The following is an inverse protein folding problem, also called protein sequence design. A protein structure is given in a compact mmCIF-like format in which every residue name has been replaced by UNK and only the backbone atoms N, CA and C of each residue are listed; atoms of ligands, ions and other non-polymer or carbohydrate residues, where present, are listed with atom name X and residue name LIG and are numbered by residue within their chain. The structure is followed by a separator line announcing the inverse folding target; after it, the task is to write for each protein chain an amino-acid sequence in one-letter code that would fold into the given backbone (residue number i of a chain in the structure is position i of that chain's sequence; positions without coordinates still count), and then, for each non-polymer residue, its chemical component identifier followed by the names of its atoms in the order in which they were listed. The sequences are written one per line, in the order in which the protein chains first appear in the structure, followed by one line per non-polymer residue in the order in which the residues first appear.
data_IF_239260116908
#
_entry.id   IF_239260116908
#
_cell.length_a   1.000
_cell.length_b   1.000
_cell.length_c   1.000
_cell.angle_alpha   90.00
_cell.angle_beta   90.00
_cell.angle_gamma   90.00
#
_symmetry.space_group_name_H-M   'P 1'
#
loop_
_entity.id
_entity.type
_entity.pdbx_description
1 polymer ?
#
# COMPACT_ATOMS: atom_id res chain seq x y z
N UNK A 1 19.25 -16.10 -3.12
CA UNK A 1 18.24 -14.95 -1.97
C UNK A 1 16.66 -16.21 -3.26
N UNK A 2 15.61 -15.54 -1.94
CA UNK A 2 14.32 -16.15 -2.25
C UNK A 2 13.49 -14.33 -2.32
N UNK A 3 12.34 -14.91 -2.90
CA UNK A 3 11.71 -14.16 -3.03
C UNK A 3 9.97 -14.88 -2.70
N UNK A 4 9.09 -14.34 -3.16
CA UNK A 4 7.87 -14.31 -3.26
C UNK A 4 7.40 -15.36 -4.57
N UNK A 5 6.24 -15.93 -4.78
CA UNK A 5 5.99 -16.01 -5.69
C UNK A 5 4.52 -15.82 -6.15
N UNK A 6 4.78 -14.76 -6.49
CA UNK A 6 3.52 -13.46 -6.67
C UNK A 6 2.40 -14.10 -7.26
N UNK A 7 2.29 -15.16 -8.61
CA UNK A 7 1.44 -15.53 -8.97
C UNK A 7 0.09 -16.57 -8.23
N UNK A 8 1.05 -16.91 -7.18
CA UNK A 8 0.32 -17.71 -5.75
C UNK A 8 -0.29 -17.04 -4.78
N UNK A 9 0.29 -15.95 -4.69
CA UNK A 9 -0.16 -14.97 -3.55
C UNK A 9 -1.54 -14.09 -3.66
N UNK A 10 -2.54 -13.85 -2.89
CA UNK A 10 -3.77 -13.36 -2.96
C UNK A 10 -4.49 -12.57 -1.96
N UNK A 11 -5.02 -11.53 -2.70
CA UNK A 11 -5.55 -10.48 -1.94
C UNK A 11 -5.66 -10.92 -0.65
N UNK A 12 -5.62 -10.06 0.65
CA UNK A 12 -6.16 -10.41 2.07
C UNK A 12 -4.76 -11.44 2.88
N UNK A 13 -3.78 -11.79 1.88
CA UNK A 13 -2.55 -12.89 2.64
C UNK A 13 -2.09 -11.79 3.09
N UNK A 14 -1.70 -12.63 4.67
CA UNK A 14 -1.08 -11.79 5.70
C UNK A 14 0.40 -12.20 5.67
N UNK A 15 1.56 -11.54 5.08
CA UNK A 15 3.06 -11.91 5.54
C UNK A 15 3.84 -11.62 7.07
N UNK A 16 4.32 -12.32 7.42
CA UNK A 16 4.75 -12.51 8.66
C UNK A 16 6.72 -12.63 8.10
N UNK A 17 7.08 -11.67 8.71
CA UNK A 17 8.63 -11.39 8.20
C UNK A 17 9.57 -11.38 9.56
N UNK A 18 10.86 -11.89 8.61
CA UNK A 18 11.75 -11.87 10.13
C UNK A 18 13.00 -11.20 9.01
N UNK A 19 13.69 -9.86 9.08
CA UNK A 19 14.14 -9.08 8.58
C UNK A 19 15.01 -8.76 9.05
N UNK A 20 16.61 -8.59 8.97
CA UNK A 20 18.08 -9.04 9.21
C UNK A 20 18.32 -7.53 10.16
N UNK A 21 17.53 -6.51 10.12
CA UNK A 21 18.32 -5.22 10.76
C UNK A 21 18.24 -5.43 12.32
N UNK A 22 18.30 -4.62 13.22
CA UNK A 22 18.64 -4.49 14.68
C UNK A 22 18.16 -4.31 15.58
N UNK A 23 16.66 -3.65 14.84
CA UNK A 23 15.23 -3.46 15.32
C UNK A 23 14.55 -4.92 15.02
N UNK A 24 14.79 -5.34 14.27
CA UNK A 24 14.33 -6.74 13.72
C UNK A 24 14.56 -7.87 14.54
N UNK A 25 15.97 -8.61 14.70
CA UNK A 25 16.67 -9.03 16.04
C UNK A 25 16.17 -8.96 17.01
N UNK A 26 16.36 -7.57 17.67
CA UNK A 26 15.44 -6.65 19.09
C UNK A 26 14.07 -7.48 19.36
N UNK A 27 13.02 -7.11 18.16
CA UNK A 27 11.67 -7.54 17.79
C UNK A 27 11.19 -8.84 18.34
N UNK A 28 12.17 -9.50 17.63
CA UNK A 28 12.27 -11.15 17.58
C UNK A 28 12.11 -11.39 18.93
N UNK A 29 13.48 -11.40 19.81
CA UNK A 29 14.46 -11.91 21.02
C UNK A 29 12.81 -11.72 22.13
N UNK A 30 12.84 -9.99 21.90
CA UNK A 30 11.64 -9.57 23.10
C UNK A 30 10.27 -10.07 22.73
N UNK A 31 9.85 -10.54 21.56
CA UNK A 31 8.49 -11.46 21.55
C UNK A 31 8.87 -12.93 21.57
N UNK A 32 9.47 -13.67 22.09
CA UNK A 32 9.64 -14.90 21.55
C UNK A 32 8.91 -15.37 20.54
N UNK A 33 9.24 -14.87 19.26
CA UNK A 33 8.62 -15.21 17.98
C UNK A 33 10.03 -14.92 16.82
N UNK A 34 9.66 -15.77 15.52
CA UNK A 34 10.33 -16.19 14.67
C UNK A 34 10.12 -14.86 14.10
N UNK A 35 8.97 -14.25 14.04
CA UNK A 35 8.70 -12.97 13.04
C UNK A 35 8.65 -11.37 13.61
N UNK A 36 9.48 -10.52 13.24
CA UNK A 36 9.00 -9.06 13.54
C UNK A 36 8.30 -8.24 12.54
N UNK A 37 7.64 -8.72 12.00
CA UNK A 37 7.09 -7.69 11.31
C UNK A 37 5.76 -8.02 10.86
N UNK A 38 4.75 -7.67 10.21
CA UNK A 38 3.52 -8.15 9.62
C UNK A 38 3.04 -6.96 8.55
N UNK A 39 2.36 -7.23 7.24
CA UNK A 39 2.35 -6.75 5.73
C UNK A 39 1.30 -7.41 5.49
N UNK A 40 0.37 -6.96 4.87
CA UNK A 40 -0.85 -7.30 4.20
C UNK A 40 -0.64 -6.88 3.05
N UNK A 41 -1.09 -8.46 1.95
CA UNK A 41 -1.23 -8.41 0.67
C UNK A 41 -2.39 -7.49 -0.03
N UNK A 42 -2.26 -6.82 -1.01
CA UNK A 42 -3.48 -5.79 -1.72
C UNK A 42 -3.77 -5.99 -2.31
N UNK A 43 -3.29 -7.23 -3.19
CA UNK A 43 -3.09 -7.73 -4.99
C UNK A 43 -2.55 -7.29 -5.39
N UNK A 44 -2.51 -7.48 -7.25
CA UNK A 44 -1.47 -7.33 -8.02
C UNK A 44 -0.04 -6.59 -7.41
N UNK A 45 0.62 -8.15 -7.19
CA UNK A 45 2.07 -7.51 -6.57
C UNK A 45 2.10 -6.57 -5.57
N UNK A 46 0.79 -5.63 -4.84
CA UNK A 46 1.19 -4.57 -4.22
C UNK A 46 0.60 -5.01 -2.37
N UNK A 47 1.42 -4.55 -1.49
CA UNK A 47 1.22 -4.70 -0.26
C UNK A 47 0.98 -3.97 0.69
N UNK A 48 0.77 -3.41 1.77
CA UNK A 48 0.61 -2.22 2.51
C UNK A 48 0.82 -2.23 4.08
N UNK A 49 1.86 -2.01 4.40
CA UNK A 49 2.47 -2.02 6.02
C UNK A 49 2.74 -0.95 6.59
N UNK A 50 3.10 -0.75 7.90
CA UNK A 50 3.71 0.28 8.82
C UNK A 50 4.86 -0.14 9.22
N UNK A 51 6.45 0.79 8.97
CA UNK A 51 7.33 0.36 9.71
C UNK A 51 8.01 1.69 9.72
N UNK A 52 9.04 1.94 10.17
CA UNK A 52 9.86 3.57 10.63
C UNK A 52 9.62 4.40 9.82
N UNK A 53 8.99 4.98 8.38
CA UNK A 53 8.41 6.03 7.70
C UNK A 53 7.07 6.26 7.86
N UNK A 54 6.29 5.07 8.74
CA UNK A 54 4.74 4.55 8.98
C UNK A 54 4.16 4.23 7.93
N UNK A 55 2.98 4.17 7.71
CA UNK A 55 1.91 3.10 7.22
C UNK A 55 1.99 3.81 5.25
N UNK A 56 2.58 2.52 4.59
CA UNK A 56 2.65 2.83 3.33
C UNK A 56 2.71 1.68 1.94
N UNK A 57 2.42 1.97 0.88
CA UNK A 57 2.48 0.71 0.04
C UNK A 57 3.77 0.66 -0.48
N UNK A 58 3.54 -0.99 -1.03
CA UNK A 58 5.07 -1.12 -1.67
C UNK A 58 4.88 -2.60 -2.76
N UNK A 59 6.18 -2.51 -3.40
CA UNK A 59 5.98 -3.86 -4.42
C UNK A 59 6.59 -5.15 -4.01
N UNK A 60 6.02 -6.41 -3.86
CA UNK A 60 6.36 -7.33 -2.98
C UNK A 60 7.65 -8.43 -3.90
N UNK A 61 7.44 -7.85 -5.06
CA UNK A 61 8.77 -8.05 -6.02
C UNK A 61 10.47 -7.54 -5.09
N UNK A 62 10.26 -6.69 -4.23
CA UNK A 62 11.42 -5.75 -3.91
C UNK A 62 11.33 -6.78 -2.34
N UNK A 63 10.45 -7.54 -1.59
CA UNK A 63 10.64 -8.47 -0.70
C UNK A 63 11.79 -9.67 -0.89
N UNK A 64 12.88 -9.39 -0.53
CA UNK A 64 14.26 -10.26 -0.43
C UNK A 64 14.65 -11.01 0.35
N UNK A 65 14.53 -12.58 0.74
CA UNK A 65 14.53 -13.23 1.67
C UNK A 65 15.82 -14.24 1.61
N UNK A 66 16.49 -14.81 2.67
CA UNK A 66 17.42 -15.53 3.01
C UNK A 66 17.42 -16.96 3.26
N UNK A 67 16.68 -17.31 3.74
CA UNK A 67 15.80 -18.70 4.31
C UNK A 67 14.44 -18.38 4.03
N UNK A 68 14.10 -19.80 4.02
CA UNK A 68 12.44 -19.98 3.60
C UNK A 68 11.45 -19.69 4.71
N UNK A 69 12.66 -19.83 6.19
CA UNK A 69 11.53 -19.36 7.15
C UNK A 69 11.81 -18.23 7.34
N UNK A 70 12.36 -17.25 6.88
CA UNK A 70 12.55 -15.77 7.19
C UNK A 70 11.14 -15.22 6.52
N UNK A 71 10.14 -15.76 6.33
CA UNK A 71 8.58 -15.35 5.95
C UNK A 71 7.40 -16.28 6.04
N UNK A 72 6.70 -15.99 6.32
CA UNK A 72 5.44 -17.02 6.41
C UNK A 72 4.30 -16.54 6.17
N UNK A 73 3.38 -16.94 5.42
CA UNK A 73 2.24 -16.60 4.32
C UNK A 73 1.06 -17.06 5.17
N UNK A 74 0.16 -16.35 5.57
CA UNK A 74 -1.42 -17.10 6.35
C UNK A 74 -2.55 -16.17 5.27
N UNK A 75 -3.35 -16.67 4.84
CA UNK A 75 -4.27 -16.79 4.52
C UNK A 75 -5.54 -16.63 5.36
N UNK A 76 -6.23 -15.61 5.14
CA UNK A 76 -7.53 -15.80 5.67
C UNK A 76 -8.66 -16.71 5.33
N UNK A 77 -9.21 -17.37 6.66
CA UNK A 77 -10.59 -18.57 6.06
C UNK A 77 -11.51 -18.25 5.67
N UNK A 78 -11.99 -16.57 6.05
CA UNK A 78 -12.93 -15.99 5.34
C UNK A 78 -12.56 -14.64 4.46
N UNK A 79 -13.20 -15.45 3.13
CA UNK A 79 -12.79 -13.97 1.86
C UNK A 79 -13.63 -13.22 1.62
N UNK A 80 -14.80 -13.34 2.85
CA UNK A 80 -15.70 -12.05 2.63
C UNK A 80 -15.00 -10.87 3.06
N UNK A 81 -14.27 -10.72 4.26
CA UNK A 81 -13.64 -9.66 4.68
C UNK A 81 -12.69 -9.06 3.79
N UNK A 82 -11.59 -9.74 3.23
CA UNK A 82 -10.82 -9.06 1.85
C UNK A 82 -10.77 -8.27 1.64
N UNK A 83 -11.71 -7.26 1.01
CA UNK A 83 -12.04 -6.25 0.07
C UNK A 83 -12.26 -5.05 1.20
N UNK A 84 -12.69 -5.23 2.55
CA UNK A 84 -13.13 -4.51 3.98
C UNK A 84 -11.85 -4.07 4.62
N UNK A 85 -10.96 -5.19 4.55
CA UNK A 85 -9.38 -4.86 4.93
C UNK A 85 -8.75 -4.45 4.14
N UNK A 86 -8.51 -4.54 3.06
CA UNK A 86 -8.04 -3.90 2.16
C UNK A 86 -8.10 -2.37 2.06
N UNK A 87 -9.45 -1.90 2.07
CA UNK A 87 -9.60 -0.90 1.87
C UNK A 87 -9.44 -0.10 3.50
N UNK A 88 -9.67 -0.69 5.02
CA UNK A 88 -9.11 -0.15 5.86
C UNK A 88 -7.39 0.48 5.49
N UNK A 89 -6.48 -0.84 5.34
CA UNK A 89 -5.21 -0.62 5.03
C UNK A 89 -4.47 0.69 4.13
N UNK A 90 -5.90 0.31 3.30
CA UNK A 90 -5.03 1.88 2.09
C UNK A 90 -6.24 3.07 2.45
N UNK A 91 -6.72 3.58 4.05
CA UNK A 91 -7.42 4.57 4.50
C UNK A 91 -6.43 4.41 5.54
N UNK A 92 -5.24 4.17 6.04
CA UNK A 92 -4.21 4.38 6.80
C UNK A 92 -3.27 4.54 6.08
N UNK A 93 -2.79 4.63 5.05
CA UNK A 93 -1.69 5.25 3.99
C UNK A 93 -1.69 6.72 4.74
N UNK A 94 0.18 7.27 5.08
CA UNK A 94 0.39 8.03 5.24
C UNK A 94 0.77 8.23 6.98
N UNK A 95 0.02 7.65 7.92
CA UNK A 95 -0.04 7.52 9.61
C UNK A 95 1.32 7.04 9.76
N UNK A 96 1.62 7.89 10.82
CA UNK A 96 3.36 8.03 11.21
C UNK A 96 3.64 6.30 12.38
N UNK A 97 4.31 6.08 12.26
CA UNK A 97 4.78 5.11 13.14
C UNK A 97 4.79 5.00 14.85
N UNK A 98 3.89 4.33 15.48
CA UNK A 98 3.86 4.92 17.02
C UNK A 98 5.23 3.31 17.60
N UNK A 99 6.83 3.83 17.46
CA UNK A 99 7.78 2.78 18.49
C UNK A 99 6.95 2.56 19.61
N UNK A 100 6.45 3.96 20.62
CA UNK A 100 6.17 3.53 22.07
C UNK A 100 4.83 2.69 22.02
N UNK A 101 3.93 2.70 21.35
CA UNK A 101 2.45 1.36 21.43
C UNK A 101 3.27 0.18 20.82
N UNK A 102 3.77 -0.09 19.93
CA UNK A 102 4.76 -0.82 19.04
C UNK A 102 5.71 -1.68 20.94
N UNK A 103 5.89 -1.19 21.20
CA UNK A 103 6.93 -1.42 22.30
C UNK A 103 6.12 -1.82 23.57
N UNK A 104 4.74 -0.96 23.89
CA UNK A 104 3.65 -1.38 25.02
C UNK A 104 2.75 -2.53 24.55
N UNK A 105 2.95 -2.75 23.55
CA UNK A 105 2.36 -4.24 23.29
C UNK A 105 2.98 -5.45 23.96
N UNK A 106 3.97 -5.51 24.74
CA UNK A 106 4.79 -6.66 25.38
C UNK A 106 4.92 -6.17 26.87
N UNK A 107 4.48 -5.15 27.16
CA UNK A 107 4.36 -4.50 28.54
C UNK A 107 3.26 -4.87 29.73
N UNK A 108 2.38 -4.98 28.62
CA UNK A 108 0.57 -5.11 29.22
C UNK A 108 0.03 -3.61 29.42
N UNK A 109 0.86 -2.79 29.56
CA UNK A 109 0.56 -1.21 30.11
C UNK A 109 -0.46 -0.71 28.72
N UNK A 110 -1.66 -1.07 28.30
CA UNK A 110 -2.77 -0.48 27.12
C UNK A 110 -3.24 0.52 27.80
N UNK A 111 -2.57 1.50 27.59
CA UNK A 111 -3.30 3.19 27.65
C UNK A 111 -4.22 3.77 26.49
N UNK A 112 -4.05 4.71 26.26
CA UNK A 112 -5.29 4.90 24.77
C UNK A 112 -4.18 5.27 23.86
N UNK A 113 -4.36 4.34 22.39
CA UNK A 113 -2.99 4.52 21.17
C UNK A 113 -3.24 5.96 20.81
N UNK A 114 -1.99 6.14 20.45
CA UNK A 114 -1.48 7.48 19.63
C UNK A 114 -2.27 7.07 18.55
N UNK A 115 -2.77 8.35 17.82
CA UNK A 115 -3.58 8.60 15.94
C UNK A 115 -2.50 7.73 14.94
N UNK A 116 -1.32 6.48 15.49
CA UNK A 116 -0.07 6.33 14.60
C UNK A 116 -0.64 4.45 14.81
N UNK A 117 0.50 4.44 13.56
CA UNK A 117 0.68 2.63 13.70
C UNK A 117 1.54 1.84 13.81
N UNK A 118 1.64 0.91 13.68
CA UNK A 118 2.69 -0.26 14.10
C UNK A 118 2.21 -1.66 13.05
N UNK A 119 3.19 -2.26 12.93
CA UNK A 119 2.69 -3.37 11.63
C UNK A 119 2.03 -4.43 11.90
N UNK A 120 1.63 -5.00 13.19
CA UNK A 120 0.68 -5.93 13.51
C UNK A 120 -0.93 -5.17 13.88
N UNK A 121 -0.87 -3.79 14.53
CA UNK A 121 -1.81 -3.19 14.61
C UNK A 121 -2.77 -2.70 13.45
N UNK A 122 -1.76 -2.47 12.29
CA UNK A 122 -2.34 -2.01 11.42
C UNK A 122 -3.13 -3.68 10.72
N UNK A 123 -2.43 -4.26 10.48
CA UNK A 123 -3.28 -5.57 9.90
C UNK A 123 -3.99 -6.08 10.84
N UNK A 124 -4.18 -6.08 12.10
CA UNK A 124 -5.24 -6.73 12.97
C UNK A 124 -6.25 -5.76 13.00
N UNK A 125 -6.20 -4.14 12.86
CA UNK A 125 -7.31 -3.31 12.49
C UNK A 125 -7.63 -3.66 11.75
N UNK A 126 -7.33 -3.92 10.16
CA UNK A 126 -8.03 -3.88 8.85
C UNK A 126 -8.79 -5.38 8.96
N UNK A 127 -8.41 -6.04 9.83
CA UNK A 127 -9.53 -7.28 9.74
C UNK A 127 -10.76 -6.74 10.77
N UNK A 128 -10.24 -6.72 12.10
CA UNK A 128 -11.18 -6.04 12.66
C UNK A 128 -12.08 -5.08 12.17
N UNK A 129 -11.87 -4.02 11.09
CA UNK A 129 -12.78 -3.48 10.51
C UNK A 129 -14.07 -4.10 9.74
N UNK A 130 -13.08 -5.24 9.20
CA UNK A 130 -14.02 -6.23 8.47
C UNK A 130 -14.89 -7.34 8.95
N UNK A 131 -14.71 -6.60 10.26
CA UNK A 131 -15.34 -7.77 11.00
C UNK A 131 -15.04 -8.99 11.42
N UNK A 132 -13.81 -9.14 11.55
CA UNK A 132 -12.62 -10.41 11.65
C UNK A 132 -12.08 -9.99 12.96
N UNK A 133 -12.41 -10.72 14.26
CA UNK A 133 -11.27 -10.59 14.81
C UNK A 133 -10.14 -11.69 15.22
N UNK A 134 -9.32 -10.97 14.58
CA UNK A 134 -7.95 -12.28 14.15
C UNK A 134 -6.93 -12.38 15.97
N UNK A 135 -7.28 -11.10 16.65
CA UNK A 135 -5.91 -10.96 17.88
C UNK A 135 -7.21 -10.84 19.17
N UNK A 136 -6.78 -10.50 19.99
CA UNK A 136 -7.63 -10.51 21.32
C UNK A 136 -7.40 -8.53 21.26
N UNK A 137 -6.67 -8.28 21.15
CA UNK A 137 -6.62 -6.47 21.03
C UNK A 137 -5.79 -6.50 19.85
N UNK A 138 -6.44 -5.31 18.60
CA UNK A 138 -6.58 -5.00 17.79
C UNK A 138 -5.23 -3.91 17.98
N UNK A 139 -5.46 -3.16 18.99
CA UNK A 139 -4.38 -2.08 19.50
C UNK A 139 -3.04 -2.30 19.86
N UNK A 140 -2.82 -3.68 20.47
CA UNK A 140 -1.60 -4.04 20.98
C UNK A 140 -1.63 -5.13 20.79
N UNK A 141 -1.33 -5.57 19.50
CA UNK A 141 -0.84 -6.98 19.73
C UNK A 141 0.78 -7.44 18.28
N UNK A 142 1.10 -8.20 18.73
CA UNK A 142 2.25 -8.80 17.94
C UNK A 142 2.08 -9.73 17.05
N UNK A 143 3.27 -9.81 15.84
CA UNK A 143 3.32 -10.67 14.41
C UNK A 143 2.98 -12.02 15.23
N UNK A 144 3.18 -12.70 16.47
CA UNK A 144 2.97 -13.65 17.01
C UNK A 144 1.68 -14.15 16.99
N UNK A 145 1.08 -13.17 18.07
CA UNK A 145 -0.44 -13.22 17.97
C UNK A 145 -0.81 -13.58 16.84
N UNK A 146 -1.02 -12.74 15.82
CA UNK A 146 -1.42 -13.01 14.67
C UNK A 146 -0.63 -14.10 14.13
N UNK A 147 0.13 -15.25 13.93
CA UNK A 147 0.68 -16.19 13.97
C UNK A 147 -0.01 -17.44 14.55
N UNK A 148 -0.72 -17.10 15.89
CA UNK A 148 -1.35 -17.97 16.08
C UNK A 148 -2.93 -17.76 16.42
N UNK A 149 -3.45 -17.03 15.32
CA UNK A 149 -4.68 -16.76 14.76
C UNK A 149 -5.41 -18.31 14.19
N UNK A 150 -6.36 -18.27 14.68
CA UNK A 150 -7.27 -19.76 13.83
C UNK A 150 -8.16 -18.82 12.70
N UNK A 151 -8.00 -17.45 12.64
CA UNK A 151 -8.43 -17.00 11.48
C UNK A 151 -7.89 -17.20 10.27
N UNK A 152 -6.51 -18.12 10.61
CA UNK A 152 -5.81 -17.79 8.85
C UNK A 152 -5.52 -19.36 9.02
N UNK A 153 -5.18 -19.93 7.68
CA UNK A 153 -4.20 -20.91 7.32
C UNK A 153 -3.05 -20.58 6.92
N UNK A 154 -2.26 -21.27 7.63
CA UNK A 154 -0.91 -21.04 6.34
C UNK A 154 -0.67 -21.66 5.30
N UNK A 155 -0.24 -21.05 4.14
CA UNK A 155 0.48 -21.74 3.31
C UNK A 155 1.87 -21.89 3.01
N UNK A 156 2.09 -23.07 2.60
CA UNK A 156 3.43 -23.15 1.88
C UNK A 156 3.59 -23.20 1.05
N UNK A 157 4.93 -23.30 0.41
CA UNK A 157 5.49 -23.65 -0.80
C UNK A 157 5.40 -22.39 -1.75
N UNK A 158 5.26 -20.77 -1.09
CA UNK A 158 5.17 -19.63 -1.69
C UNK A 158 6.33 -18.66 -1.61
N UNK A 159 7.72 -19.68 -1.26
CA UNK A 159 9.09 -19.04 -1.32
C UNK A 159 9.77 -19.81 -2.88
N UNK A 160 10.56 -18.79 -3.81
CA UNK A 160 11.55 -19.18 -4.55
C UNK A 160 12.25 -18.78 -4.70
N UNK A 161 13.82 -19.49 -5.54
CA UNK A 161 14.99 -18.35 -5.98
C UNK A 161 14.56 -17.02 -6.55
N UNK A 162 15.16 -16.27 -6.78
CA UNK A 162 15.19 -15.24 -7.72
C UNK A 162 16.03 -15.42 -8.55
N UNK A 163 15.65 -14.95 -9.86
CA UNK A 163 16.33 -14.64 -10.78
C UNK A 163 17.18 -14.07 -10.65
N UNK A 164 18.09 -13.05 -11.65
CA UNK A 164 19.30 -11.92 -11.29
C UNK A 164 18.61 -10.93 -11.71
N UNK A 165 17.69 -11.13 -12.97
CA UNK A 165 17.02 -9.78 -13.36
C UNK A 165 15.99 -9.57 -12.24
N UNK A 166 15.33 -10.44 -11.41
CA UNK A 166 14.41 -9.80 -9.97
C UNK A 166 14.87 -9.39 -8.76
N UNK A 167 16.27 -9.90 -8.47
CA UNK A 167 17.18 -8.90 -7.56
C UNK A 167 17.60 -7.70 -8.27
N UNK A 168 18.11 -7.79 -9.55
CA UNK A 168 18.20 -6.44 -9.99
C UNK A 168 17.21 -5.42 -9.51
N UNK A 169 16.11 -5.89 -10.58
CA UNK A 169 14.63 -4.87 -9.97
C UNK A 169 14.62 -4.48 -8.92
N UNK A 170 14.38 -5.59 -8.03
CA UNK A 170 14.46 -5.15 -6.27
C UNK A 170 14.90 -4.49 -5.29
N UNK A 171 16.73 -4.19 -6.16
CA UNK A 171 17.66 -3.26 -6.01
C UNK A 171 17.88 -1.02 -6.87
N UNK A 172 16.81 -2.00 -7.97
CA UNK A 172 16.76 -0.50 -8.81
C UNK A 172 15.90 0.71 -8.01
N UNK A 173 16.14 1.84 -8.87
CA UNK A 173 15.25 2.97 -8.37
C UNK A 173 14.28 2.66 -7.87
N UNK A 174 13.07 2.76 -6.34
CA UNK A 174 11.97 2.55 -5.88
C UNK A 174 10.96 4.29 -6.35
N UNK A 175 10.33 4.26 -7.33
CA UNK A 175 9.40 5.07 -7.38
C UNK A 175 8.25 5.47 -6.26
N UNK A 176 7.53 4.34 -5.67
CA UNK A 176 7.05 3.97 -4.25
C UNK A 176 7.56 4.40 -3.74
N UNK A 177 9.03 4.52 -2.93
CA UNK A 177 9.80 4.74 -1.83
C UNK A 177 9.80 6.31 -2.16
N UNK A 178 9.92 6.96 -3.03
CA UNK A 178 10.06 8.43 -3.23
C UNK A 178 8.84 8.94 -3.16
N UNK A 179 7.74 8.29 -3.50
CA UNK A 179 6.04 8.56 -3.21
C UNK A 179 5.61 8.79 -1.68
N UNK A 180 6.37 7.72 -0.70
CA UNK A 180 6.50 7.67 0.46
C UNK A 180 7.18 8.74 0.90
N UNK A 181 8.15 8.79 0.65
CA UNK A 181 8.66 10.19 1.51
C UNK A 181 8.04 11.78 1.35
N UNK A 182 7.66 12.01 0.08
CA UNK A 182 6.51 12.54 -0.71
C UNK A 182 5.81 12.93 0.05
N UNK A 183 4.48 12.31 0.40
CA UNK A 183 3.53 11.88 1.24
C UNK A 183 3.95 12.32 2.71
N UNK A 184 4.95 11.65 3.38
CA UNK A 184 5.42 11.71 4.31
C UNK A 184 5.91 13.43 4.67
N UNK A 185 6.24 14.02 3.78
CA UNK A 185 7.00 15.57 3.38
C UNK A 185 5.84 16.22 3.39
N UNK A 186 4.61 15.91 2.64
CA UNK A 186 3.18 16.65 2.72
C UNK A 186 2.87 16.63 4.35
N UNK A 187 2.47 15.77 5.05
CA UNK A 187 1.46 15.42 6.18
C UNK A 187 2.51 16.03 6.95
N UNK A 188 3.75 15.95 7.33
CA UNK A 188 4.64 16.38 8.20
C UNK A 188 4.31 18.16 7.70
N UNK A 189 4.47 18.91 7.03
CA UNK A 189 4.63 20.72 6.47
C UNK A 189 2.45 20.85 6.59
N UNK A 190 1.74 19.51 6.45
CA UNK A 190 0.52 20.09 7.00
C UNK A 190 0.27 20.12 8.47
N UNK A 191 0.92 19.12 9.24
CA UNK A 191 1.21 18.96 10.75
C UNK A 191 1.70 20.75 11.39
N UNK A 192 2.47 20.99 10.48
CA UNK A 192 3.15 22.50 10.84
C UNK A 192 2.95 23.64 10.94
N UNK A 193 1.71 23.57 9.75
CA UNK A 193 1.01 24.90 9.72
C UNK A 193 -0.05 25.03 9.95
N UNK A 194 -0.92 23.67 10.14
CA UNK A 194 -2.39 23.63 11.08
C UNK A 194 -2.22 23.25 12.57
N UNK A 195 -0.95 22.83 12.83
CA UNK A 195 -0.94 22.44 14.49
C UNK A 195 -1.94 21.86 14.47
N UNK A 196 -2.32 20.81 14.00
CA UNK A 196 -3.17 19.60 14.00
C UNK A 196 -2.59 18.28 14.07
N UNK A 197 -2.72 17.07 14.33
CA UNK A 197 -2.58 15.57 14.78
C UNK A 197 -2.78 15.01 13.46
N UNK A 198 -2.45 15.59 12.13
CA UNK A 198 -2.87 14.92 10.86
C UNK A 198 -2.37 13.95 10.47
N UNK A 199 -2.50 12.70 10.45
CA UNK A 199 -2.01 11.67 10.07
C UNK A 199 -2.11 10.90 8.89
N UNK A 200 -3.06 10.92 7.49
CA UNK A 200 -3.68 10.77 6.51
C UNK A 200 -3.92 11.85 5.80
N UNK A 201 -3.99 11.22 4.20
CA UNK A 201 -4.40 12.40 3.20
C UNK A 201 -5.69 12.86 3.35
N UNK A 202 -6.67 11.35 3.88
CA UNK A 202 -8.44 11.89 3.98
C UNK A 202 -8.21 13.26 5.31
N UNK A 203 -7.21 12.25 6.25
CA UNK A 203 -7.57 13.92 7.39
C UNK A 203 -7.37 14.94 7.43
N UNK A 204 -6.49 15.11 6.26
CA UNK A 204 -5.72 16.60 5.87
C UNK A 204 -7.00 17.19 4.86
N UNK A 205 -7.85 16.32 3.80
CA UNK A 205 -8.73 16.97 3.03
C UNK A 205 -10.16 17.19 3.76
N UNK A 206 -10.33 16.33 4.80
CA UNK A 206 -11.30 16.91 5.65
C UNK A 206 -10.96 18.35 6.69
N UNK A 207 -9.59 18.12 7.00
CA UNK A 207 -9.31 19.77 7.96
C UNK A 207 -9.95 20.72 6.66
N UNK A 208 -8.66 20.80 5.94
CA UNK A 208 -8.63 21.82 4.40
C UNK A 208 -10.53 22.06 3.96
N UNK A 209 -11.33 21.28 3.91
CA UNK A 209 -12.36 21.20 3.57
C UNK A 209 -13.37 22.13 4.56
N UNK A 210 -12.65 21.87 5.50
CA UNK A 210 -13.88 22.58 6.90
C UNK A 210 -12.94 23.58 7.28
N UNK A 211 -11.63 23.99 6.62
CA UNK A 211 -11.28 25.19 7.15
C UNK A 211 -10.41 26.02 5.78
N UNK A 212 -11.17 26.36 5.15
CA UNK A 212 -10.23 26.79 3.60
C UNK A 212 -9.21 27.75 3.24
N UNK A 213 -9.45 28.36 4.65
CA UNK A 213 -8.11 29.56 5.08
C UNK A 213 -6.62 28.95 4.86
N UNK A 214 -6.77 27.75 5.10
CA UNK A 214 -5.41 26.88 5.10
C UNK A 214 -5.36 26.18 3.44
N UNK A 215 -6.06 26.83 2.59
CA UNK A 215 -6.09 25.71 1.17
C UNK A 215 -4.84 26.04 0.60
N UNK A 216 -4.48 27.76 -0.05
CA UNK A 216 -3.27 28.18 -0.59
C UNK A 216 -2.37 27.70 0.07
N UNK A 217 -1.78 27.59 0.98
CA UNK A 217 -0.75 27.20 2.26
C UNK A 217 -0.64 25.83 1.55
N UNK A 218 -1.43 24.71 1.93
CA UNK A 218 -1.37 23.37 1.83
C UNK A 218 -1.15 22.98 0.18
N UNK A 219 -2.05 23.51 -0.68
CA UNK A 219 -1.60 23.55 -2.24
C UNK A 219 -0.13 24.03 -2.35
N UNK A 220 0.18 25.13 -1.82
CA UNK A 220 1.75 24.96 -2.38
C UNK A 220 2.59 23.91 -1.80
N UNK A 221 2.54 23.52 -0.43
CA UNK A 221 3.52 22.22 -0.33
C UNK A 221 3.48 21.41 -1.10
N UNK A 222 2.46 20.93 -1.91
CA UNK A 222 1.90 19.83 -2.98
C UNK A 222 2.70 20.39 -4.05
N UNK A 223 2.62 22.03 -4.79
CA UNK A 223 3.40 22.19 -5.98
C UNK A 223 4.98 22.23 -5.93
N UNK A 224 5.44 22.44 -4.60
CA UNK A 224 6.70 22.57 -4.06
C UNK A 224 7.02 21.09 -4.37
N UNK A 225 6.77 20.09 -4.60
CA UNK A 225 6.78 18.07 -4.65
C UNK A 225 6.21 18.16 -5.78
N UNK A 226 6.88 17.10 -5.97
CA UNK A 226 6.82 16.13 -7.41
C UNK A 226 5.39 15.66 -7.10
N UNK A 227 4.37 15.44 -6.12
CA UNK A 227 3.38 14.82 -5.98
C UNK A 227 2.28 14.43 -6.65
N UNK A 228 2.01 15.57 -7.57
CA UNK A 228 1.46 16.00 -8.78
C UNK A 228 1.85 15.35 -10.10
N UNK A 229 3.10 14.82 -10.23
CA UNK A 229 3.81 14.72 -11.66
C UNK A 229 4.48 13.05 -11.51
N UNK A 230 4.35 12.49 -10.27
CA UNK A 230 5.04 11.00 -9.95
C UNK A 230 4.21 10.25 -10.74
N UNK A 231 2.96 10.44 -11.33
CA UNK A 231 2.16 9.58 -12.16
C UNK A 231 3.08 9.43 -13.32
N UNK A 232 3.88 10.54 -13.70
CA UNK A 232 4.37 10.77 -15.72
C UNK A 232 5.48 9.49 -15.49
N UNK A 233 6.12 9.65 -14.79
CA UNK A 233 7.23 8.71 -14.55
C UNK A 233 7.26 7.40 -14.89
N UNK A 234 5.79 6.55 -14.31
CA UNK A 234 5.15 5.12 -14.79
C UNK A 234 4.93 5.38 -16.61
N UNK A 235 4.31 6.54 -16.85
CA UNK A 235 4.11 6.19 -17.79
C UNK A 235 5.52 6.19 -19.21
N UNK A 236 6.42 7.11 -18.40
CA UNK A 236 8.26 7.49 -19.43
C UNK A 236 8.88 6.44 -19.14
N UNK A 237 8.64 5.02 -17.94
CA UNK A 237 9.34 4.18 -17.71
C UNK A 237 8.84 3.14 -18.38
N UNK A 238 7.65 2.77 -18.58
CA UNK A 238 6.51 1.87 -18.71
C UNK A 238 5.79 2.55 -19.80
N UNK A 239 6.57 2.59 -21.12
CA UNK A 239 5.36 3.22 -21.94
C UNK A 239 4.83 2.62 -22.80
N UNK A 240 5.24 0.90 -22.61
CA UNK A 240 4.38 -0.27 -23.48
C UNK A 240 2.75 -0.20 -22.65
N UNK A 241 2.76 0.12 -21.34
CA UNK A 241 1.66 -0.71 -20.82
C UNK A 241 0.09 0.71 -21.20
N UNK A 242 1.07 1.87 -21.77
CA UNK A 242 -0.11 2.66 -22.27
C UNK A 242 -0.18 3.06 -24.05
N UNK A 243 0.41 2.24 -24.69
CA UNK A 243 0.78 2.36 -25.98
C UNK A 243 0.96 0.51 -27.03
N UNK A 244 -0.45 0.66 -27.21
CA UNK A 244 -1.01 -0.89 -28.03
C UNK A 244 -0.05 -1.25 -28.86
N UNK A 245 0.88 -0.44 -29.97
CA UNK A 245 1.95 -0.94 -30.85
C UNK A 245 2.83 -1.22 -29.83
N UNK A 246 3.63 -0.69 -28.92
CA UNK A 246 4.59 -0.83 -28.17
C UNK A 246 3.83 -2.05 -27.23
N UNK A 247 3.31 -2.57 -27.02
CA UNK A 247 3.06 -3.57 -25.92
C UNK A 247 2.63 -4.77 -27.12
N UNK A 248 2.21 -4.62 -28.49
CA UNK A 248 1.88 -5.90 -29.03
C UNK A 248 3.41 -6.26 -29.93
N UNK A 249 4.67 -5.42 -29.52
CA UNK A 249 5.72 -5.18 -30.00
C UNK A 249 6.87 -5.92 -29.43
N UNK A 250 6.13 -6.05 -27.57
CA UNK A 250 6.86 -6.69 -27.04
C UNK A 250 7.66 -8.32 -27.10
N UNK A 251 8.81 -8.43 -27.02
CA UNK A 251 9.58 -9.70 -27.79
C UNK A 251 9.22 -10.80 -26.50
N UNK A 252 7.90 -11.08 -26.06
CA UNK A 252 7.22 -12.15 -25.52
C UNK A 252 6.34 -13.00 -26.38
N UNK A 253 6.49 -14.70 -25.66
CA UNK A 253 5.40 -15.17 -26.53
C UNK A 253 3.96 -14.93 -26.15
N UNK A 254 2.97 -15.62 -27.10
CA UNK A 254 1.62 -15.15 -26.91
C UNK A 254 0.91 -15.15 -26.17
N UNK A 255 1.17 -16.42 -25.36
CA UNK A 255 0.75 -16.54 -23.98
C UNK A 255 1.05 -15.63 -23.26
N UNK A 256 2.22 -15.31 -22.89
CA UNK A 256 2.76 -14.48 -21.58
C UNK A 256 2.19 -13.07 -22.23
N UNK A 257 2.10 -12.67 -23.26
CA UNK A 257 1.41 -11.61 -23.78
C UNK A 257 -0.48 -10.99 -23.65
N UNK A 258 -1.06 -12.35 -23.45
CA UNK A 258 -1.70 -12.55 -23.18
C UNK A 258 -2.19 -12.64 -21.75
N UNK A 259 -1.42 -13.30 -20.82
CA UNK A 259 -1.69 -13.09 -19.19
C UNK A 259 -1.11 -11.59 -18.98
N UNK A 260 -0.01 -10.84 -19.45
CA UNK A 260 0.28 -9.40 -19.66
C UNK A 260 -0.84 -9.13 -19.47
N UNK A 261 -1.54 -8.91 -20.68
CA UNK A 261 -2.41 -7.74 -21.21
C UNK A 261 -4.02 -8.04 -19.75
N UNK A 262 -4.33 -9.42 -19.35
CA UNK A 262 -4.99 -9.86 -18.50
C UNK A 262 -5.14 -9.01 -17.24
N UNK A 263 -3.99 -9.21 -16.79
CA UNK A 263 -3.19 -8.57 -15.57
C UNK A 263 -3.24 -6.61 -15.60
N UNK A 264 -2.78 -6.64 -16.90
CA UNK A 264 -2.81 -4.84 -16.96
C UNK A 264 -4.40 -4.56 -17.05
N UNK A 265 -5.34 -5.43 -17.41
CA UNK A 265 -6.58 -5.04 -17.70
C UNK A 265 -7.02 -5.19 -16.51
N UNK A 266 -7.28 -5.90 -15.45
CA UNK A 266 -7.34 -6.33 -14.21
C UNK A 266 -7.43 -4.81 -13.34
N UNK A 267 -5.82 -5.35 -13.44
CA UNK A 267 -5.02 -3.88 -12.49
C UNK A 267 -5.54 -2.56 -12.99
N UNK A 268 -5.97 -2.27 -13.85
CA UNK A 268 -6.25 -1.07 -14.47
C UNK A 268 -7.89 -0.83 -14.40
N UNK A 269 -8.34 -1.46 -14.38
CA UNK A 269 -10.25 -1.34 -14.10
C UNK A 269 -10.18 -1.27 -11.95
N UNK A 270 -9.26 -1.70 -11.60
CA UNK A 270 -9.45 -1.70 -10.05
C UNK A 270 -8.90 -0.20 -9.71
N UNK A 271 -7.80 0.48 -10.32
CA UNK A 271 -7.30 1.39 -10.44
C UNK A 271 -8.43 2.65 -10.79
N UNK A 272 -8.53 2.23 -11.62
CA UNK A 272 -10.17 2.87 -12.71
C UNK A 272 -10.71 3.70 -11.26
N UNK A 273 -11.46 2.42 -11.02
CA UNK A 273 -12.81 2.35 -10.04
C UNK A 273 -12.14 3.44 -8.84
N UNK A 274 -10.78 3.41 -7.75
CA UNK A 274 -10.22 3.63 -6.98
C UNK A 274 -9.99 4.87 -7.30
N UNK A 275 -9.15 5.73 -8.81
CA UNK A 275 -9.47 7.07 -8.93
C UNK A 275 -11.13 7.88 -9.15
N UNK A 276 -11.63 7.18 -9.67
CA UNK A 276 -12.84 7.86 -10.30
C UNK A 276 -13.38 7.87 -8.45
N UNK A 277 -13.77 7.05 -7.92
CA UNK A 277 -14.39 7.18 -6.01
C UNK A 277 -13.65 8.47 -5.48
N UNK A 278 -12.10 8.33 -5.94
CA UNK A 278 -11.72 9.77 -5.15
C UNK A 278 -12.12 10.68 -5.58
N UNK A 279 -11.88 10.86 -7.14
CA UNK A 279 -12.48 12.34 -7.42
C UNK A 279 -14.47 13.11 -7.33
N UNK A 280 -15.21 11.55 -7.30
CA UNK A 280 -16.13 12.00 -7.27
C UNK A 280 -16.42 12.29 -5.43
N UNK A 281 -15.63 11.67 -4.62
CA UNK A 281 -15.12 12.18 -3.03
C UNK A 281 -14.77 13.88 -3.37
N UNK A 282 -14.16 14.13 -3.77
CA UNK A 282 -14.04 15.79 -4.01
C UNK A 282 -15.14 16.63 -5.01
N UNK A 283 -15.77 15.57 -5.92
CA UNK A 283 -16.59 16.30 -6.25
C UNK A 283 -17.54 16.78 -5.52
N UNK A 284 -17.89 15.68 -4.18
CA UNK A 284 -19.30 15.71 -3.73
C UNK A 284 -18.22 17.22 -2.42
N UNK A 285 -17.47 16.89 -1.69
CA UNK A 285 -16.54 17.69 -1.25
C UNK A 285 -16.65 19.42 -2.10
N UNK A 286 -16.70 19.78 -3.04
CA UNK A 286 -16.94 21.22 -3.75
C UNK A 286 -18.11 21.12 -3.53
N UNK A 287 -19.31 20.84 -3.69
CA UNK A 287 -20.76 21.35 -3.14
C UNK A 287 -21.30 22.10 -1.79
N UNK A 288 -20.07 22.11 -0.92
CA UNK A 288 -19.83 22.87 -0.01
C UNK A 288 -18.58 24.04 -0.01
N UNK A 289 -18.42 24.41 -1.38
CA UNK A 289 -17.69 25.53 -2.12
C UNK A 289 -16.51 25.03 -2.34
N UNK A 290 -15.57 25.83 -3.36
CA UNK A 290 -14.47 24.88 -4.28
C UNK A 290 -13.37 25.84 -3.78
N UNK A 291 -12.25 25.43 -3.20
CA UNK A 291 -11.07 25.88 -3.03
C UNK A 291 -9.94 25.01 -3.75
N UNK A 292 -8.61 26.03 -3.93
CA UNK A 292 -7.46 25.70 -4.29
C UNK A 292 -6.91 23.98 -4.08
N UNK A 293 -7.46 23.62 -3.04
CA UNK A 293 -7.00 22.27 -2.12
C UNK A 293 -8.14 21.44 -3.55
N UNK A 294 -9.45 21.35 -3.23
CA UNK A 294 -10.55 20.80 -4.16
C UNK A 294 -10.23 20.52 -5.92
N UNK A 295 -9.80 21.67 -6.10
CA UNK A 295 -9.51 22.08 -7.60
C UNK A 295 -8.18 21.18 -7.47
N UNK A 296 -7.53 21.46 -7.12
CA UNK A 296 -5.80 20.75 -7.64
C UNK A 296 -5.85 19.02 -7.11
N UNK A 297 -6.85 18.49 -6.31
CA UNK A 297 -7.20 17.10 -6.07
C UNK A 297 -8.22 16.72 -7.56
N UNK A 298 -8.71 17.53 -7.74
CA UNK A 298 -10.30 17.21 -8.72
C UNK A 298 -9.36 16.85 -10.15
N UNK A 299 -8.11 17.74 -10.36
CA UNK A 299 -7.28 17.60 -11.53
C UNK A 299 -6.75 16.92 -11.58
N UNK A 300 -5.87 16.06 -10.48
CA UNK A 300 -5.02 15.34 -10.50
C UNK A 300 -5.76 14.39 -10.81
N UNK A 301 -6.69 13.45 -9.76
CA UNK A 301 -7.66 12.63 -10.39
C UNK A 301 -8.02 12.36 -11.69
N UNK A 302 -8.48 13.18 -12.31
CA UNK A 302 -9.12 13.33 -13.46
C UNK A 302 -7.68 12.79 -14.77
N UNK A 303 -6.62 13.94 -14.35
CA UNK A 303 -5.36 13.02 -15.33
C UNK A 303 -4.99 11.34 -15.10
N UNK A 304 -5.19 10.87 -13.29
CA UNK A 304 -5.37 9.40 -13.36
C UNK A 304 -5.99 8.50 -13.35
N UNK A 305 -7.08 9.31 -13.87
CA UNK A 305 -8.67 8.71 -14.69
C UNK A 305 -8.08 7.60 -15.93
N UNK A 306 -7.87 9.26 -16.29
CA UNK A 306 -7.27 9.30 -18.09
C UNK A 306 -6.12 8.20 -18.56
N UNK A 307 -5.25 8.45 -17.65
CA UNK A 307 -3.82 7.42 -18.06
C UNK A 307 -4.63 5.82 -17.21
N UNK A 308 -5.15 5.66 -16.47
CA UNK A 308 -6.21 4.18 -16.39
C UNK A 308 -7.07 3.91 -17.81
N UNK A 309 -7.51 4.24 -18.50
CA UNK A 309 -8.57 4.37 -19.77
C UNK A 309 -7.28 4.09 -20.61
N UNK A 310 -6.60 4.63 -20.58
CA UNK A 310 -5.33 4.38 -22.10
C UNK A 310 -4.68 3.16 -21.47
N UNK A 311 -4.13 2.79 -20.27
CA UNK A 311 -3.80 1.03 -20.07
C UNK A 311 -4.41 0.43 -20.40
N UNK A 312 -6.01 0.27 -20.21
CA UNK A 312 -6.81 -0.60 -20.51
C UNK A 312 -7.50 -0.56 -21.49
N UNK A 313 -7.41 0.82 -22.66
CA UNK A 313 -7.42 0.08 -23.78
C UNK A 313 -6.37 -0.44 -24.84
N UNK A 314 -4.78 0.05 -24.15
CA UNK A 314 -3.40 -0.68 -24.72
C UNK A 314 -4.13 -1.99 -24.14
N UNK A 315 -4.28 -2.96 -23.28
CA UNK A 315 -4.33 -3.94 -22.69
C UNK A 315 -5.68 -4.77 -23.45
N UNK A 316 -6.66 -4.19 -23.44
CA UNK A 316 -7.82 -4.88 -24.28
C UNK A 316 -7.53 -4.78 -26.16
N UNK A 317 -6.97 -3.99 -26.64
CA UNK A 317 -6.51 -3.86 -27.86
C UNK A 317 -5.27 -5.45 -28.35
N UNK A 318 -4.56 -5.22 -27.33
CA UNK A 318 -3.59 -6.50 -27.29
C UNK A 318 -4.19 -8.08 -27.02
N UNK A 319 -5.82 -7.84 -26.02
CA UNK A 319 -5.93 -9.26 -25.97
C UNK A 319 -7.00 -9.68 -27.01
N UNK A 320 -7.37 -8.42 -27.65
CA UNK A 320 -8.18 -8.54 -28.83
C UNK A 320 -7.77 -8.72 -30.75
N UNK A 321 -6.27 -8.77 -30.22
CA UNK A 321 -5.27 -8.59 -31.51
C UNK A 321 -4.19 -10.19 -31.01
N UNK A 322 -4.15 -10.40 -30.66
CA UNK A 322 -3.34 -11.40 -29.88
C UNK A 322 -3.99 -13.04 -30.73
#
# INVERSE_FOLDING_TARGET
MLILDIQKLKEGDVFLTAQRGLVSKAVRNFTNSEYSHAILCIGHGSYIHSDSQGVHSANIQRLIFEKPNNVKILRPNDKKCVKSAVMYARSQVGKAYSVRDAIRTKTGNQSKPENKQFCSRLVAESFEYAGVHIVENSLYCTPEDINRSPAFTEINGMVREASQEELDFASAPNPIQRLTEITNFILSEARRITNKDIQSMEELSLFVVANPKYSDAIVKVYRDTDYLTMWEYEVLENPWRYDERIFMTLPVGREEKRRMAEFEAESAKDQLMLYSNNYTAYQNLSMNGMSSYIAMNMELYKKLINQMNKRLDAANYVLSNI
#
